data_IF_201937406145
#
_entry.id   IF_201937406145
#
_cell.length_a   1.000
_cell.length_b   1.000
_cell.length_c   1.000
_cell.angle_alpha   90.00
_cell.angle_beta   90.00
_cell.angle_gamma   90.00
#
_symmetry.space_group_name_H-M   'P 1'
#
loop_
_entity.id
_entity.type
_entity.pdbx_description
1 polymer ?
#
# COMPACT_ATOMS: atom_id res chain seq x y z
N UNK A 1 -34.60 -40.09 42.66
CA UNK A 1 -33.97 -38.87 42.37
C UNK A 1 -34.74 -37.91 41.02
N UNK A 2 -35.30 -37.42 41.26
CA UNK A 2 -36.19 -36.32 40.51
C UNK A 2 -35.73 -35.76 39.13
N UNK A 3 -36.68 -35.91 38.15
CA UNK A 3 -37.03 -35.66 36.54
C UNK A 3 -36.77 -34.29 36.28
N UNK A 4 -37.08 -33.30 37.22
CA UNK A 4 -36.92 -32.38 37.24
C UNK A 4 -35.45 -31.18 37.12
N UNK A 5 -34.48 -31.99 37.51
CA UNK A 5 -33.37 -31.39 37.44
C UNK A 5 -32.36 -31.55 36.60
N UNK A 6 -32.73 -32.92 35.72
CA UNK A 6 -32.53 -32.89 34.59
C UNK A 6 -32.66 -31.69 33.22
N UNK A 7 -34.47 -31.55 33.39
CA UNK A 7 -34.83 -30.38 32.23
C UNK A 7 -33.82 -28.74 32.87
N UNK A 8 -33.73 -28.43 33.98
CA UNK A 8 -32.68 -27.23 34.46
C UNK A 8 -31.81 -27.28 33.86
N UNK A 9 -31.12 -28.30 33.94
CA UNK A 9 -29.68 -28.72 32.71
C UNK A 9 -29.31 -28.12 31.67
N UNK A 10 -30.28 -28.76 31.17
CA UNK A 10 -30.62 -29.27 29.43
C UNK A 10 -30.73 -27.31 28.86
N UNK A 11 -31.62 -26.30 29.58
CA UNK A 11 -31.89 -25.07 29.50
C UNK A 11 -30.60 -24.31 29.48
N UNK A 12 -29.61 -24.13 30.86
CA UNK A 12 -29.00 -23.87 30.97
C UNK A 12 -27.53 -24.05 29.91
N UNK A 13 -27.47 -24.85 30.03
CA UNK A 13 -26.61 -25.28 28.88
C UNK A 13 -26.78 -25.19 27.27
N UNK A 14 -28.25 -24.74 26.88
CA UNK A 14 -28.95 -24.78 25.64
C UNK A 14 -28.81 -22.85 25.30
N UNK A 15 -28.95 -22.01 26.53
CA UNK A 15 -28.18 -20.80 26.63
C UNK A 15 -26.97 -20.76 26.43
N UNK A 16 -26.36 -21.39 27.22
CA UNK A 16 -24.63 -21.09 27.31
C UNK A 16 -24.07 -21.34 25.89
N UNK A 17 -24.52 -22.63 24.80
CA UNK A 17 -24.29 -22.75 23.78
C UNK A 17 -24.85 -21.28 22.45
N UNK A 18 -26.26 -20.87 22.88
CA UNK A 18 -27.11 -19.76 22.07
C UNK A 18 -26.12 -18.35 22.51
N UNK A 19 -25.63 -18.48 23.18
CA UNK A 19 -24.25 -16.74 23.87
C UNK A 19 -22.84 -17.35 23.08
N UNK A 20 -22.65 -18.79 23.23
CA UNK A 20 -21.54 -18.95 22.42
C UNK A 20 -21.58 -18.65 21.14
N UNK A 21 -22.91 -19.08 20.31
CA UNK A 21 -23.19 -18.73 18.78
C UNK A 21 -23.25 -17.66 18.47
N UNK A 22 -23.75 -16.57 19.71
CA UNK A 22 -23.88 -14.95 18.96
C UNK A 22 -22.68 -14.14 19.49
N UNK A 23 -21.68 -14.65 20.39
CA UNK A 23 -20.56 -14.00 20.55
C UNK A 23 -19.73 -13.86 18.98
N UNK A 24 -19.96 -15.42 18.33
CA UNK A 24 -19.21 -16.02 17.42
C UNK A 24 -19.79 -15.10 16.40
N UNK A 25 -21.13 -15.24 15.89
CA UNK A 25 -21.35 -14.09 15.14
C UNK A 25 -20.92 -12.95 15.08
N UNK A 26 -21.10 -11.86 16.02
CA UNK A 26 -20.37 -10.46 16.78
C UNK A 26 -19.54 -10.22 16.10
N UNK A 27 -18.30 -11.48 16.86
CA UNK A 27 -17.20 -10.98 16.86
C UNK A 27 -16.70 -11.22 14.94
N UNK A 28 -17.42 -12.13 14.16
CA UNK A 28 -17.31 -12.54 12.74
C UNK A 28 -17.99 -11.02 11.82
N UNK A 29 -19.24 -10.34 12.21
CA UNK A 29 -19.79 -9.04 11.79
C UNK A 29 -18.46 -7.89 12.25
N UNK A 30 -17.90 -8.09 13.35
CA UNK A 30 -17.04 -6.55 13.89
C UNK A 30 -15.98 -6.48 12.49
N UNK A 31 -15.75 -7.86 12.80
CA UNK A 31 -14.21 -8.00 11.43
C UNK A 31 -14.40 -7.86 10.28
N UNK A 32 -16.31 -8.05 9.42
CA UNK A 32 -16.26 -7.63 8.34
C UNK A 32 -16.66 -6.16 8.37
N UNK A 33 -17.06 -5.49 9.40
CA UNK A 33 -17.39 -4.00 9.61
C UNK A 33 -16.09 -3.60 9.47
N UNK A 34 -14.95 -4.02 10.56
CA UNK A 34 -13.82 -3.60 10.42
C UNK A 34 -13.15 -3.46 8.86
N UNK A 35 -13.19 -4.61 8.19
CA UNK A 35 -12.88 -4.85 6.80
C UNK A 35 -13.50 -3.70 5.97
N UNK A 36 -14.28 -3.59 5.92
CA UNK A 36 -15.43 -3.14 4.54
C UNK A 36 -15.05 -1.37 4.65
N UNK A 37 -14.84 -0.91 6.22
CA UNK A 37 -14.36 0.43 6.42
C UNK A 37 -12.96 0.49 5.77
N UNK A 38 -12.08 -0.50 6.21
CA UNK A 38 -10.56 -0.41 5.56
C UNK A 38 -10.25 -0.49 4.17
N UNK A 39 -11.29 -1.44 3.37
CA UNK A 39 -11.14 -1.32 1.94
C UNK A 39 -11.56 0.30 1.72
N UNK A 40 -12.66 0.60 2.35
CA UNK A 40 -13.13 1.78 1.79
C UNK A 40 -12.18 2.97 1.66
N UNK A 41 -11.16 3.18 2.88
CA UNK A 41 -10.02 3.84 3.20
C UNK A 41 -9.14 3.60 2.06
N UNK A 42 -8.67 2.28 2.24
CA UNK A 42 -7.69 2.04 0.98
C UNK A 42 -8.19 2.42 -0.31
N UNK A 43 -9.37 2.40 -0.60
CA UNK A 43 -9.83 2.27 -2.19
C UNK A 43 -9.43 3.89 -2.17
N UNK A 44 -10.33 4.86 -1.64
CA UNK A 44 -10.40 6.03 -1.36
C UNK A 44 -8.90 6.95 -1.23
N UNK A 45 -8.38 6.60 -0.22
CA UNK A 45 -6.61 7.20 -0.47
C UNK A 45 -6.06 6.43 -1.24
N UNK A 46 -6.08 5.23 -2.23
CA UNK A 46 -5.34 4.85 -3.33
C UNK A 46 -5.53 5.70 -4.82
N UNK A 47 -7.17 5.78 -4.74
CA UNK A 47 -7.42 6.86 -5.74
C UNK A 47 -7.07 8.36 -5.89
N UNK A 48 -6.87 8.57 -4.11
CA UNK A 48 -6.66 10.23 -4.14
C UNK A 48 -4.67 10.48 -4.30
N UNK A 49 -4.05 8.96 -3.67
CA UNK A 49 -2.57 9.20 -3.89
C UNK A 49 -2.25 8.90 -5.88
N UNK A 50 -3.04 7.62 -6.24
CA UNK A 50 -2.82 7.98 -7.61
C UNK A 50 -2.97 8.94 -8.42
N UNK A 51 -4.19 9.76 -8.17
CA UNK A 51 -4.75 11.12 -9.02
C UNK A 51 -3.46 12.44 -8.70
N UNK A 52 -2.85 12.40 -7.35
CA UNK A 52 -1.88 13.28 -7.03
C UNK A 52 -0.79 13.10 -7.40
N UNK A 53 -0.02 11.88 -7.67
CA UNK A 53 1.09 11.29 -8.22
C UNK A 53 1.07 11.29 -9.72
N UNK A 54 -0.13 11.39 -10.11
CA UNK A 54 -0.15 11.56 -12.08
C UNK A 54 0.17 13.14 -11.51
N UNK A 55 -0.89 14.41 -10.97
CA UNK A 55 -0.77 15.57 -11.31
C UNK A 55 0.77 15.90 -10.86
N UNK A 56 1.51 15.58 -9.81
CA UNK A 56 3.24 15.64 -9.13
C UNK A 56 3.80 15.15 -10.49
N UNK A 57 3.69 14.14 -11.06
CA UNK A 57 4.72 13.86 -12.34
C UNK A 57 4.54 15.20 -13.68
N UNK A 58 3.06 15.72 -14.27
CA UNK A 58 3.05 16.56 -15.22
C UNK A 58 3.50 17.69 -14.66
N UNK A 59 3.33 17.68 -13.06
CA UNK A 59 4.25 19.40 -12.42
C UNK A 59 5.76 19.19 -12.85
N UNK A 60 6.17 18.15 -12.45
CA UNK A 60 7.98 17.84 -13.02
C UNK A 60 7.92 17.99 -14.03
N UNK A 61 7.31 17.59 -14.90
CA UNK A 61 8.02 17.67 -16.22
C UNK A 61 7.72 19.09 -16.46
N UNK A 62 6.83 19.86 -16.39
CA UNK A 62 6.51 21.00 -16.52
C UNK A 62 7.77 21.95 -15.83
N UNK A 63 7.92 21.31 -14.88
CA UNK A 63 9.19 22.18 -14.22
C UNK A 63 10.34 21.95 -14.78
N UNK A 64 10.80 20.86 -15.25
CA UNK A 64 11.95 20.36 -15.98
C UNK A 64 12.13 21.39 -17.02
N UNK A 65 11.23 21.29 -17.70
CA UNK A 65 11.00 22.07 -19.35
C UNK A 65 11.29 23.36 -18.65
N UNK A 66 10.84 24.37 -18.16
CA UNK A 66 11.31 25.33 -17.49
C UNK A 66 13.04 25.86 -17.38
N UNK A 67 12.85 25.02 -16.06
CA UNK A 67 14.16 24.90 -15.62
C UNK A 67 15.45 24.77 -17.11
N UNK A 68 15.18 23.78 -18.20
CA UNK A 68 16.14 23.96 -18.50
C UNK A 68 16.20 25.24 -19.86
N UNK A 69 14.60 25.86 -20.21
CA UNK A 69 14.97 27.28 -20.91
C UNK A 69 15.48 27.90 -20.13
N UNK A 70 14.86 28.26 -18.41
CA UNK A 70 16.11 29.21 -17.85
C UNK A 70 17.36 28.67 -17.48
N UNK A 71 18.17 27.56 -17.75
CA UNK A 71 19.69 26.76 -17.70
C UNK A 71 20.05 27.79 -19.23
N UNK A 72 19.33 27.61 -20.31
CA UNK A 72 19.55 27.76 -21.31
C UNK A 72 20.36 29.55 -21.65
N UNK A 73 19.26 30.09 -21.64
CA UNK A 73 19.08 31.56 -21.32
C UNK A 73 20.15 32.16 -20.24
N UNK A 74 20.39 31.77 -19.40
CA UNK A 74 21.09 32.17 -18.05
C UNK A 74 22.59 31.97 -18.30
N UNK A 75 22.70 30.92 -18.57
CA UNK A 75 24.32 30.12 -19.14
C UNK A 75 24.61 30.64 -20.77
N UNK A 76 23.90 30.77 -21.42
CA UNK A 76 23.78 31.26 -23.15
C UNK A 76 24.05 29.94 -24.06
N UNK A 77 23.70 28.53 -23.25
CA UNK A 77 24.00 27.38 -23.74
C UNK A 77 23.27 26.64 -25.04
N UNK A 78 24.63 26.21 -26.20
CA UNK A 78 23.69 25.64 -27.23
C UNK A 78 22.95 24.19 -25.89
N UNK A 79 22.35 24.52 -26.65
CA UNK A 79 20.23 23.53 -26.45
C UNK A 79 21.41 21.65 -26.05
N UNK A 80 21.83 21.14 -26.86
CA UNK A 80 22.49 20.09 -27.03
C UNK A 80 23.26 20.15 -25.42
N UNK A 81 23.61 21.25 -24.95
CA UNK A 81 24.90 21.20 -23.63
C UNK A 81 23.81 21.36 -22.54
N UNK A 82 22.67 22.10 -22.98
CA UNK A 82 21.46 22.13 -21.62
C UNK A 82 21.21 20.74 -21.34
N UNK A 83 20.60 20.05 -22.38
CA UNK A 83 19.95 19.00 -22.29
C UNK A 83 21.14 17.87 -21.55
N UNK A 84 22.00 17.82 -22.10
CA UNK A 84 23.15 16.94 -21.28
C UNK A 84 23.19 17.60 -20.02
N UNK A 85 23.66 18.30 -19.50
CA UNK A 85 23.14 18.84 -18.15
C UNK A 85 22.29 18.39 -17.46
N UNK A 86 20.82 18.40 -18.10
CA UNK A 86 19.69 18.55 -17.18
C UNK A 86 19.99 16.85 -16.98
N UNK A 87 20.24 15.75 -17.97
CA UNK A 87 20.09 14.68 -17.93
C UNK A 87 21.23 13.89 -16.87
N UNK A 88 22.30 14.79 -16.76
CA UNK A 88 23.43 14.18 -15.55
C UNK A 88 22.83 14.90 -14.30
N UNK A 89 21.96 15.93 -13.93
CA UNK A 89 21.58 15.85 -12.93
C UNK A 89 20.12 15.37 -12.60
N UNK A 90 19.74 14.76 -13.58
CA UNK A 90 18.61 13.70 -13.15
C UNK A 90 18.73 12.28 -13.42
N UNK A 91 19.91 11.86 -13.88
CA UNK A 91 20.72 10.86 -13.28
C UNK A 91 21.16 10.25 -12.08
N UNK A 92 22.09 11.74 -11.48
CA UNK A 92 22.20 11.96 -10.12
C UNK A 92 21.31 11.91 -9.06
N UNK A 93 20.57 12.47 -9.17
CA UNK A 93 19.12 12.30 -8.53
C UNK A 93 18.18 11.04 -8.26
N UNK A 94 18.47 10.67 -9.73
CA UNK A 94 17.57 8.94 -9.62
C UNK A 94 18.48 7.96 -9.03
N UNK A 95 19.68 7.97 -9.45
CA UNK A 95 20.38 7.17 -8.72
C UNK A 95 20.54 7.47 -6.97
N UNK A 96 20.63 8.43 -6.30
CA UNK A 96 20.59 8.84 -5.09
C UNK A 96 18.81 8.36 -4.05
N UNK A 97 18.07 8.64 -5.19
CA UNK A 97 16.48 8.29 -4.50
C UNK A 97 16.21 6.57 -4.68
N UNK A 98 16.95 6.01 -5.81
CA UNK A 98 16.36 4.46 -5.98
C UNK A 98 17.03 3.81 -4.87
N UNK A 99 18.61 4.33 -4.40
CA UNK A 99 19.49 3.99 -3.36
C UNK A 99 18.19 4.40 -1.89
N UNK A 100 17.64 5.54 -1.78
CA UNK A 100 17.44 6.07 -0.19
C UNK A 100 16.00 5.10 -0.07
N UNK A 101 15.23 4.95 -1.27
CA UNK A 101 14.49 4.51 -1.33
C UNK A 101 14.11 3.00 -1.07
N UNK A 102 15.35 2.30 -1.79
CA UNK A 102 15.71 0.95 -1.80
C UNK A 102 16.33 0.55 -0.67
N UNK A 103 16.83 1.68 0.10
CA UNK A 103 17.20 0.89 1.76
C UNK A 103 15.59 1.27 2.73
N UNK A 104 14.87 2.21 2.33
CA UNK A 104 13.59 2.34 3.41
C UNK A 104 12.92 1.38 2.76
N UNK A 105 12.60 1.27 1.58
CA UNK A 105 12.29 -0.35 1.33
C UNK A 105 12.21 -1.66 1.96
N UNK A 106 13.70 -1.82 2.66
CA UNK A 106 13.82 -3.06 3.20
C UNK A 106 13.39 -2.68 4.82
N UNK A 107 12.02 -2.72 4.90
CA UNK A 107 11.49 -2.97 6.27
C UNK A 107 11.53 -4.78 6.84
N UNK A 108 11.69 -4.73 8.16
CA UNK A 108 11.74 -6.40 8.61
C UNK A 108 10.37 -7.05 8.17
N UNK A 109 10.03 -7.39 7.28
CA UNK A 109 9.46 -8.50 6.97
C UNK A 109 9.53 -9.37 7.42
N UNK A 110 8.04 -10.47 7.92
CA UNK A 110 8.17 -11.67 8.28
C UNK A 110 8.34 -12.48 7.57
N UNK A 111 9.29 -13.55 7.47
CA UNK A 111 9.37 -14.67 6.26
C UNK A 111 8.23 -14.87 5.32
N UNK A 112 7.18 -14.79 5.83
CA UNK A 112 5.64 -15.46 5.21
C UNK A 112 5.77 -14.79 4.17
N UNK A 113 5.75 -13.27 4.54
CA UNK A 113 5.60 -11.43 3.04
C UNK A 113 6.85 -11.75 2.93
N UNK A 114 8.00 -12.15 2.82
CA UNK A 114 8.75 -12.18 1.65
C UNK A 114 8.39 -13.49 0.66
N UNK A 115 8.03 -14.54 1.22
CA UNK A 115 7.64 -15.73 0.14
C UNK A 115 6.48 -15.36 -0.42
N UNK A 116 5.36 -14.83 0.08
CA UNK A 116 4.71 -14.21 -0.46
C UNK A 116 4.83 -13.20 -2.02
N UNK A 117 5.72 -11.99 -1.36
CA UNK A 117 5.91 -11.26 -1.79
C UNK A 117 6.70 -11.47 -3.32
N UNK A 118 7.93 -12.60 -2.97
CA UNK A 118 8.78 -13.29 -4.08
C UNK A 118 7.91 -14.31 -5.17
N UNK A 119 7.11 -15.04 -4.79
CA UNK A 119 6.03 -15.83 -5.44
C UNK A 119 5.24 -15.18 -6.23
N UNK A 120 4.51 -13.80 -5.78
CA UNK A 120 3.70 -13.08 -6.50
C UNK A 120 4.51 -12.36 -8.01
N UNK A 121 5.59 -12.18 -7.40
CA UNK A 121 6.74 -11.15 -8.08
C UNK A 121 7.03 -12.48 -9.05
N UNK A 122 7.62 -13.72 -8.79
CA UNK A 122 8.18 -14.49 -10.06
C UNK A 122 6.81 -14.65 -10.65
N UNK A 123 5.52 -14.91 -10.28
CA UNK A 123 4.47 -15.07 -11.25
C UNK A 123 4.33 -13.45 -12.17
N UNK A 124 4.03 -12.29 -11.36
CA UNK A 124 4.37 -11.54 -12.62
C UNK A 124 4.65 -11.47 -13.17
N UNK A 125 6.61 -11.68 -13.23
CA UNK A 125 7.65 -11.76 -14.06
C UNK A 125 8.47 -12.94 -15.22
N UNK A 126 7.26 -13.90 -14.81
CA UNK A 126 7.50 -14.89 -15.79
C UNK A 126 8.64 -15.84 -15.54
N UNK A 127 9.01 -15.47 -14.30
CA UNK A 127 10.42 -16.24 -13.67
C UNK A 127 10.13 -17.31 -13.07
N UNK A 128 9.98 -18.79 -13.27
CA UNK A 128 9.81 -19.86 -12.50
C UNK A 128 10.75 -19.86 -11.56
#
# INVERSE_FOLDING_TARGET
MSNSERKKGLGAAARVTALASSVMDLHVRIALQEMDREKRRLISGGIFLATGGVLMLFSLLGSELILGFWIHDLLELDTKSTILILVVINLVLAGMSLRIGGYLAKGPYLPETLEGISKTTKAVLGKN
#
